data_IF_906178068611
#
_entry.id   IF_906178068611
#
_cell.length_a   1.000
_cell.length_b   1.000
_cell.length_c   1.000
_cell.angle_alpha   90.00
_cell.angle_beta   90.00
_cell.angle_gamma   90.00
#
_symmetry.space_group_name_H-M   'P 1'
#
loop_
_entity.id
_entity.type
_entity.pdbx_description
1 polymer ?
#
# COMPACT_ATOMS: atom_id res chain seq x y z
N UNK A 1 -9.29 13.32 -10.98
CA UNK A 1 -9.32 13.07 -9.92
C UNK A 1 -9.54 11.50 -10.18
N UNK A 2 -10.70 10.99 -10.68
CA UNK A 2 -11.24 9.49 -10.61
C UNK A 2 -10.19 9.03 -11.08
N UNK A 3 -9.39 9.11 -12.48
CA UNK A 3 -8.71 8.12 -13.62
C UNK A 3 -7.29 8.19 -12.94
N UNK A 4 -6.66 8.84 -12.20
CA UNK A 4 -6.04 8.54 -11.61
C UNK A 4 -6.07 7.49 -10.39
N UNK A 5 -6.89 7.46 -9.47
CA UNK A 5 -7.21 6.43 -8.50
C UNK A 5 -7.14 5.55 -9.36
N UNK A 6 -8.00 5.20 -10.16
CA UNK A 6 -8.00 4.39 -10.97
C UNK A 6 -6.55 3.59 -11.47
N UNK A 7 -6.24 4.09 -11.94
CA UNK A 7 -4.14 3.53 -12.22
C UNK A 7 -3.47 3.42 -11.41
N UNK A 8 -3.99 3.96 -9.82
CA UNK A 8 -3.05 3.76 -8.72
C UNK A 8 -3.39 2.70 -8.38
N UNK A 9 -4.14 2.32 -7.80
CA UNK A 9 -4.91 0.97 -7.83
C UNK A 9 -4.98 -0.59 -8.56
N UNK A 10 -5.03 -0.43 -9.95
CA UNK A 10 -4.57 -1.06 -10.85
C UNK A 10 -3.15 -1.52 -10.61
N UNK A 11 -2.12 -0.99 -10.73
CA UNK A 11 -1.32 -0.95 -10.46
C UNK A 11 -0.82 -1.51 -9.12
N UNK A 12 -1.46 -1.58 -7.88
CA UNK A 12 -1.13 -1.58 -7.04
C UNK A 12 -1.78 -3.12 -6.73
N UNK A 13 -2.11 -3.46 -7.17
CA UNK A 13 -3.02 -4.65 -7.66
C UNK A 13 -2.33 -5.94 -8.88
N UNK A 14 -1.88 -5.25 -9.18
CA UNK A 14 -0.78 -6.17 -10.37
C UNK A 14 0.09 -6.28 -9.78
N UNK A 15 1.20 -5.36 -8.57
CA UNK A 15 2.36 -5.68 -8.09
C UNK A 15 1.72 -5.99 -6.83
N UNK A 16 0.94 -6.11 -6.00
CA UNK A 16 0.44 -6.87 -5.15
C UNK A 16 0.48 -8.77 -5.93
N UNK A 17 -0.33 -9.01 -6.64
CA UNK A 17 -0.58 -10.25 -7.63
C UNK A 17 0.99 -10.88 -8.18
N UNK A 18 1.93 -9.87 -8.56
CA UNK A 18 2.99 -10.10 -8.83
C UNK A 18 4.06 -10.61 -7.94
N UNK A 19 4.40 -10.07 -6.45
CA UNK A 19 4.83 -10.43 -5.76
C UNK A 19 4.11 -11.73 -4.77
N UNK A 20 2.88 -11.78 -4.91
CA UNK A 20 2.11 -13.02 -4.76
C UNK A 20 2.52 -14.09 -5.25
N UNK A 21 2.94 -14.58 -6.61
CA UNK A 21 3.15 -15.33 -7.64
C UNK A 21 4.72 -15.43 -7.34
N UNK A 22 5.61 -14.24 -7.21
CA UNK A 22 6.76 -14.51 -6.82
C UNK A 22 7.09 -15.53 -5.81
N UNK A 23 6.47 -15.29 -4.79
CA UNK A 23 6.45 -15.78 -3.40
C UNK A 23 5.87 -17.09 -3.59
N UNK A 24 5.04 -17.21 -3.88
CA UNK A 24 4.40 -18.56 -4.50
C UNK A 24 5.23 -20.18 -5.08
N UNK A 25 6.02 -19.48 -6.43
CA UNK A 25 6.97 -20.19 -6.82
C UNK A 25 8.35 -19.94 -6.41
N UNK A 26 8.77 -19.08 -5.36
CA UNK A 26 9.95 -19.41 -3.96
C UNK A 26 9.56 -20.31 -2.74
N UNK A 27 8.28 -20.31 -2.40
CA UNK A 27 7.82 -20.96 -1.65
C UNK A 27 8.34 -22.43 -1.71
N UNK A 28 9.15 -22.64 0.33
CA UNK A 28 9.14 -23.80 0.35
C UNK A 28 8.30 -24.86 -0.03
N UNK A 29 8.63 -25.90 -0.68
CA UNK A 29 7.23 -27.18 -1.29
C UNK A 29 7.02 -28.01 0.21
N UNK A 30 7.67 -28.20 1.46
CA UNK A 30 7.61 -28.75 1.62
C UNK A 30 7.47 -28.37 2.97
N UNK A 31 7.71 -29.37 4.23
CA UNK A 31 8.31 -28.74 5.56
C UNK A 31 10.12 -28.09 5.37
N UNK A 32 9.95 -27.07 6.59
CA UNK A 32 11.40 -26.89 6.25
C UNK A 32 11.49 -25.90 7.36
N UNK A 33 12.33 -26.50 8.43
CA UNK A 33 13.33 -25.94 9.58
C UNK A 33 13.87 -24.69 9.31
N UNK A 34 12.98 -23.99 8.92
CA UNK A 34 13.82 -22.26 8.86
C UNK A 34 13.78 -20.95 10.12
N UNK A 35 12.25 -21.85 10.87
CA UNK A 35 12.01 -20.90 12.47
C UNK A 35 11.33 -21.95 12.99
N UNK A 36 11.47 -22.10 14.59
CA UNK A 36 10.74 -23.36 15.03
C UNK A 36 9.33 -23.18 15.02
N UNK A 37 8.52 -22.50 14.82
CA UNK A 37 6.92 -22.28 14.55
C UNK A 37 6.47 -22.83 13.74
N UNK A 38 7.14 -22.85 12.24
CA UNK A 38 6.57 -22.73 10.90
C UNK A 38 6.03 -24.60 10.76
N UNK A 39 6.69 -25.17 11.69
CA UNK A 39 6.36 -26.80 11.80
C UNK A 39 5.11 -27.30 12.09
N UNK A 40 4.85 -26.52 13.65
CA UNK A 40 3.70 -26.25 14.04
C UNK A 40 2.46 -25.65 13.00
N UNK A 41 2.71 -24.88 13.03
CA UNK A 41 1.75 -23.76 11.73
C UNK A 41 0.88 -24.58 10.59
N UNK A 42 1.72 -25.43 10.20
CA UNK A 42 1.84 -26.25 8.92
C UNK A 42 1.02 -27.41 9.20
N UNK A 43 0.90 -27.91 10.52
CA UNK A 43 0.23 -29.01 11.25
C UNK A 43 -1.27 -28.04 12.20
N UNK A 44 -1.09 -27.25 12.98
CA UNK A 44 -2.25 -26.82 13.77
C UNK A 44 -3.27 -26.46 13.03
N UNK A 45 -2.95 -25.22 11.66
CA UNK A 45 -3.64 -24.94 10.82
C UNK A 45 -4.43 -26.02 10.24
N UNK A 46 -4.07 -27.29 9.47
CA UNK A 46 -4.94 -28.18 8.54
C UNK A 46 -5.10 -28.92 9.63
N UNK A 47 -5.15 -28.61 10.68
CA UNK A 47 -5.77 -29.82 12.02
C UNK A 47 -6.89 -29.14 12.91
N UNK A 48 -6.67 -27.39 12.67
CA UNK A 48 -7.11 -27.07 13.38
C UNK A 48 -7.60 -26.97 14.97
N UNK A 49 -6.06 -27.40 15.42
CA UNK A 49 -5.46 -27.45 16.57
C UNK A 49 -5.17 -26.23 16.94
N UNK A 50 -4.25 -26.12 18.25
CA UNK A 50 -4.19 -25.44 19.28
C UNK A 50 -2.78 -24.88 19.10
N UNK A 51 -2.07 -23.71 18.72
CA UNK A 51 -0.66 -23.68 18.35
C UNK A 51 -0.53 -23.38 20.11
N UNK A 52 1.12 -23.47 20.18
CA UNK A 52 1.73 -22.80 21.24
C UNK A 52 1.05 -21.40 21.29
N UNK A 53 1.61 -21.20 23.11
CA UNK A 53 1.38 -19.66 23.46
C UNK A 53 1.83 -19.11 23.03
N UNK A 54 1.15 -18.04 22.11
CA UNK A 54 -0.28 -16.97 22.29
C UNK A 54 -2.00 -18.08 21.89
N UNK A 55 -1.25 -19.15 20.67
CA UNK A 55 -2.74 -19.75 20.57
C UNK A 55 -3.21 -19.73 19.55
N UNK A 56 -2.91 -18.17 18.74
CA UNK A 56 -2.79 -17.77 17.24
C UNK A 56 -4.59 -18.80 16.59
N UNK A 57 -5.24 -17.76 16.96
CA UNK A 57 -6.68 -18.70 16.63
C UNK A 57 -7.25 -18.37 15.22
N UNK A 58 -7.09 -16.73 15.00
CA UNK A 58 -7.74 -16.30 13.54
C UNK A 58 -6.65 -17.08 12.69
N UNK A 59 -5.07 -17.07 13.11
CA UNK A 59 -4.24 -17.72 12.04
C UNK A 59 -4.65 -19.22 11.67
N UNK A 60 -5.34 -20.09 12.82
CA UNK A 60 -5.74 -21.64 12.41
C UNK A 60 -6.60 -21.37 11.61
N UNK A 61 -8.04 -20.90 12.18
CA UNK A 61 -9.28 -21.09 11.39
C UNK A 61 -8.87 -20.86 10.04
N UNK A 62 -8.27 -19.60 10.01
CA UNK A 62 -8.13 -18.79 8.27
C UNK A 62 -7.11 -19.88 7.62
N UNK A 63 -5.98 -20.46 7.94
CA UNK A 63 -5.11 -21.23 7.52
C UNK A 63 -5.93 -22.72 7.50
N UNK A 64 -6.66 -23.35 8.49
CA UNK A 64 -7.02 -24.56 8.21
C UNK A 64 -8.47 -24.41 7.00
N UNK A 65 -9.78 -23.02 7.13
CA UNK A 65 -10.18 -22.95 5.76
C UNK A 65 -9.52 -22.90 4.55
N UNK A 66 -8.51 -22.08 4.40
CA UNK A 66 -7.70 -22.19 3.41
C UNK A 66 -7.20 -23.58 2.79
N UNK A 67 -6.51 -24.02 3.45
CA UNK A 67 -5.56 -25.38 3.64
C UNK A 67 -6.75 -26.80 3.05
N UNK A 68 -7.92 -26.80 3.85
CA UNK A 68 -8.97 -27.62 3.47
C UNK A 68 -9.90 -27.67 2.45
N UNK A 69 -10.48 -26.39 2.50
CA UNK A 69 -11.99 -25.98 1.52
C UNK A 69 -11.21 -25.19 0.49
N UNK A 70 -10.75 -24.01 0.43
CA UNK A 70 -10.14 -23.11 -0.77
C UNK A 70 -9.12 -23.27 -1.71
N UNK A 71 -8.05 -24.44 -0.89
CA UNK A 71 -6.51 -24.76 -1.66
C UNK A 71 -6.93 -26.48 -0.95
N UNK A 72 -7.06 -27.27 -1.48
CA UNK A 72 -7.10 -28.72 -1.04
C UNK A 72 -6.11 -29.19 -2.02
N UNK A 73 -5.03 -28.65 -2.93
CA UNK A 73 -4.50 -29.35 -3.39
C UNK A 73 -2.58 -29.35 -2.93
N UNK A 74 -1.91 -30.83 -2.95
CA UNK A 74 -0.50 -30.95 -2.53
C UNK A 74 -0.27 -31.13 -1.31
N UNK A 75 0.59 -31.04 -0.76
CA UNK A 75 0.74 -31.32 0.73
C UNK A 75 0.31 -30.30 1.46
N UNK A 76 0.14 -30.43 3.25
CA UNK A 76 -0.76 -29.39 3.99
C UNK A 76 0.60 -28.38 4.50
N UNK A 77 2.08 -28.35 4.46
CA UNK A 77 2.86 -27.39 4.36
C UNK A 77 3.02 -26.55 3.43
N UNK A 78 3.58 -27.10 2.11
CA UNK A 78 3.14 -26.32 1.14
C UNK A 78 2.07 -25.63 1.04
N UNK A 79 0.79 -26.04 1.20
CA UNK A 79 -0.84 -25.18 1.07
C UNK A 79 -0.41 -23.65 2.23
N UNK A 80 0.15 -24.07 3.46
CA UNK A 80 0.56 -23.50 4.79
C UNK A 80 1.23 -22.04 3.83
N UNK A 81 2.11 -22.66 3.69
CA UNK A 81 3.30 -21.51 3.25
C UNK A 81 2.85 -20.75 2.05
N UNK A 82 1.73 -21.53 1.05
CA UNK A 82 0.69 -20.72 -0.10
C UNK A 82 -0.24 -19.42 0.95
N UNK A 83 -0.32 -19.88 1.68
CA UNK A 83 -1.39 -18.80 2.89
C UNK A 83 -0.33 -17.72 3.27
N UNK A 84 0.35 -17.55 3.42
CA UNK A 84 1.92 -16.73 3.45
C UNK A 84 2.00 -16.12 2.89
N UNK A 85 2.81 -16.57 1.64
CA UNK A 85 3.21 -16.10 0.09
C UNK A 85 1.67 -14.71 -0.15
N UNK A 86 0.24 -15.83 -0.27
CA UNK A 86 -0.40 -14.95 -0.23
C UNK A 86 -0.82 -13.39 0.36
N UNK A 87 -1.07 -13.84 1.86
CA UNK A 87 -1.18 -12.37 2.55
C UNK A 87 -0.07 -11.73 2.73
N UNK A 88 1.46 -12.16 2.42
CA UNK A 88 2.43 -11.36 2.13
C UNK A 88 2.07 -10.72 0.48
N UNK A 89 1.69 -11.12 -0.68
CA UNK A 89 1.69 -10.27 -2.22
C UNK A 89 0.42 -9.32 -1.42
N UNK A 90 -0.80 -9.93 -1.14
CA UNK A 90 -1.60 -9.02 -0.72
C UNK A 90 -1.38 -7.21 0.60
N UNK A 91 -0.32 -7.57 1.13
CA UNK A 91 0.24 -6.70 1.92
C UNK A 91 1.09 -5.56 0.94
N UNK A 92 2.16 -6.45 0.37
CA UNK A 92 2.89 -5.66 -0.86
C UNK A 92 1.41 -4.37 -1.70
N UNK A 93 0.18 -4.90 -2.16
CA UNK A 93 -0.28 -4.30 -2.90
C UNK A 93 -1.08 -2.99 -2.13
N UNK A 94 -1.31 -3.19 -0.72
CA UNK A 94 -1.88 -2.68 0.15
C UNK A 94 -0.73 -1.33 0.45
N UNK A 95 0.60 -1.75 0.98
CA UNK A 95 1.44 -0.60 0.58
C UNK A 95 1.90 0.30 -0.58
N UNK A 96 1.61 -0.13 -1.46
CA UNK A 96 1.90 0.21 -2.84
C UNK A 96 0.97 1.17 -2.78
N UNK A 97 -0.30 1.07 -2.80
CA UNK A 97 -1.37 1.86 -2.67
C UNK A 97 -1.94 3.42 -1.76
N UNK A 98 -1.45 2.35 -0.37
CA UNK A 98 -1.37 3.34 0.77
C UNK A 98 -0.18 4.56 0.47
N UNK A 99 0.98 3.94 0.27
CA UNK A 99 2.33 4.99 -0.23
C UNK A 99 1.93 5.90 -1.19
N UNK A 100 1.44 5.89 -2.26
CA UNK A 100 0.84 6.60 -3.32
C UNK A 100 -0.33 7.19 -3.01
N UNK A 101 -1.19 6.88 -2.17
CA UNK A 101 -2.04 7.79 -1.87
C UNK A 101 -1.60 9.06 -1.18
N UNK A 102 -0.60 8.83 0.34
CA UNK A 102 -0.22 9.57 0.73
C UNK A 102 0.71 10.98 0.06
N UNK A 103 1.52 10.46 -1.16
CA UNK A 103 1.85 11.26 -1.53
C UNK A 103 0.99 12.05 -2.62
N UNK A 104 0.21 11.48 -3.10
CA UNK A 104 -0.98 12.32 -4.14
C UNK A 104 -1.17 13.15 -2.84
N UNK A 105 -1.43 12.94 -1.88
CA UNK A 105 -2.38 13.87 -0.66
C UNK A 105 -0.83 14.78 -0.60
N UNK A 106 -0.57 14.32 -0.40
CA UNK A 106 1.29 15.69 0.07
C UNK A 106 1.63 16.82 -1.08
N UNK A 107 1.36 15.95 -2.18
CA UNK A 107 1.62 17.17 -3.41
C UNK A 107 0.16 17.96 -3.43
N UNK A 108 -0.93 17.52 -3.64
CA UNK A 108 -2.02 18.74 -3.19
C UNK A 108 -2.39 19.32 -2.49
N UNK A 109 -1.62 18.95 -1.33
CA UNK A 109 -1.93 20.18 -0.19
C UNK A 109 -0.28 21.36 -0.20
N UNK A 110 0.47 20.68 -0.84
CA UNK A 110 1.96 21.54 -1.11
C UNK A 110 1.37 22.45 -2.02
N UNK A 111 0.46 22.48 -3.39
CA UNK A 111 -0.48 23.27 -4.26
C UNK A 111 -0.94 24.15 -3.56
N UNK A 112 -1.82 23.66 -2.70
CA UNK A 112 -2.40 24.68 -2.03
C UNK A 112 -2.47 25.74 -1.36
N UNK A 113 -0.98 25.30 -0.81
CA UNK A 113 -0.44 26.33 0.01
C UNK A 113 0.45 27.10 -0.89
N UNK A 114 0.64 27.06 -2.22
CA UNK A 114 1.58 27.89 -2.97
C UNK A 114 0.46 28.88 -3.62
N UNK A 115 -0.77 28.31 -3.76
CA UNK A 115 -2.00 29.01 -4.55
C UNK A 115 -2.53 30.38 -3.27
N UNK A 116 -2.33 29.73 -1.95
CA UNK A 116 -3.08 30.63 -0.96
C UNK A 116 -1.90 31.71 -0.95
N UNK A 117 -0.59 31.36 -1.04
CA UNK A 117 0.52 32.95 -1.21
C UNK A 117 -0.12 34.05 -1.78
N UNK A 118 -0.04 34.81 -0.71
CA UNK A 118 -0.92 36.53 -1.40
C UNK A 118 -0.33 36.51 -2.26
N UNK A 119 -0.74 36.79 -3.59
CA UNK A 119 -0.88 37.14 -4.98
C UNK A 119 0.38 38.66 -4.63
N UNK A 120 1.50 38.51 -4.94
CA UNK A 120 1.92 39.65 -4.90
C UNK A 120 1.37 41.05 -6.08
N UNK A 121 0.16 41.39 -5.34
CA UNK A 121 -0.60 42.39 -6.05
C UNK A 121 0.15 43.24 -6.74
N UNK A 122 0.10 43.47 -8.07
CA UNK A 122 0.38 43.78 -8.85
C UNK A 122 0.10 45.27 -9.11
N UNK A 123 -0.09 45.77 -8.03
CA UNK A 123 -0.54 47.57 -7.91
C UNK A 123 0.66 47.99 -7.72
N UNK A 124 1.68 47.72 -7.57
CA UNK A 124 3.20 48.35 -7.26
C UNK A 124 3.58 48.05 -9.04
N UNK A 125 2.90 47.60 -9.86
CA UNK A 125 3.25 47.62 -10.97
C UNK A 125 1.93 48.31 -11.79
N UNK A 126 2.14 49.71 -11.65
CA UNK A 126 1.60 50.89 -13.20
C UNK A 126 2.30 50.63 -13.90
N UNK A 127 2.09 50.12 -15.25
CA UNK A 127 2.87 49.90 -16.61
C UNK A 127 3.30 51.58 -16.20
N UNK A 128 4.26 51.28 -16.41
CA UNK A 128 4.94 53.09 -17.80
C UNK A 128 4.46 53.51 -18.48
N UNK A 129 3.87 54.75 -18.19
CA UNK A 129 2.64 55.28 -18.89
C UNK A 129 3.64 55.75 -20.34
N UNK A 130 5.19 55.90 -20.47
CA UNK A 130 5.85 56.24 -21.25
C UNK A 130 7.21 54.67 -21.55
N UNK A 131 6.44 53.45 -21.10
CA UNK A 131 7.14 52.41 -21.65
C UNK A 131 7.32 52.07 -23.32
N UNK A 132 8.32 52.11 -23.79
CA UNK A 132 8.86 52.13 -25.51
C UNK A 132 8.29 50.20 -25.69
N UNK A 133 8.22 49.77 -27.06
CA UNK A 133 7.87 49.16 -27.95
C UNK A 133 8.63 47.84 -27.35
N UNK A 134 9.76 47.48 -27.16
CA UNK A 134 10.49 46.98 -26.80
C UNK A 134 9.78 46.15 -25.47
N UNK A 135 9.45 47.21 -24.07
CA UNK A 135 9.30 46.71 -23.28
C UNK A 135 7.98 45.84 -23.16
N UNK A 136 7.26 46.23 -23.46
CA UNK A 136 5.80 45.71 -24.16
C UNK A 136 6.25 44.11 -24.28
N UNK A 137 7.23 44.30 -25.62
CA UNK A 137 7.57 42.91 -26.30
C UNK A 137 8.02 41.70 -25.19
N UNK A 138 8.98 42.70 -24.16
CA UNK A 138 9.57 41.47 -23.28
C UNK A 138 8.86 41.10 -22.28
N UNK A 139 7.06 41.87 -21.62
CA UNK A 139 6.43 41.56 -20.72
C UNK A 139 5.62 40.55 -21.46
N UNK A 140 5.24 40.58 -22.32
CA UNK A 140 4.30 39.38 -23.22
C UNK A 140 4.85 38.61 -23.12
N UNK A 141 6.20 38.36 -23.81
CA UNK A 141 6.78 37.32 -23.98
C UNK A 141 7.44 36.95 -22.55
N UNK A 142 7.52 37.11 -21.59
CA UNK A 142 7.62 37.09 -20.17
C UNK A 142 6.32 36.06 -19.69
N UNK A 143 4.89 36.87 -19.83
CA UNK A 143 3.71 36.14 -19.66
C UNK A 143 4.04 34.81 -20.46
N UNK A 144 4.06 34.91 -21.89
CA UNK A 144 4.25 33.33 -22.77
C UNK A 144 5.18 32.16 -22.30
N UNK A 145 6.34 32.52 -21.88
CA UNK A 145 7.13 31.55 -21.18
C UNK A 145 6.56 31.45 -20.57
N UNK A 146 6.09 32.30 -19.63
CA UNK A 146 5.21 31.35 -18.20
C UNK A 146 4.27 30.41 -18.79
N UNK A 147 3.44 30.86 -19.20
CA UNK A 147 2.21 29.45 -19.69
C UNK A 147 3.52 28.94 -20.82
N UNK A 148 3.77 28.74 -20.88
CA UNK A 148 4.82 27.66 -22.05
C UNK A 148 5.92 26.52 -21.57
N UNK A 149 6.00 26.69 -20.00
CA UNK A 149 6.53 26.08 -19.27
C UNK A 149 5.50 24.87 -18.85
N UNK A 150 5.54 23.95 -19.66
CA UNK A 150 4.62 22.92 -19.64
C UNK A 150 5.20 21.51 -18.73
N UNK A 151 4.79 21.91 -17.33
CA UNK A 151 5.00 21.22 -16.41
C UNK A 151 5.09 19.39 -17.10
N UNK A 152 5.85 18.24 -16.50
CA UNK A 152 5.77 17.13 -17.15
C UNK A 152 4.52 16.54 -16.92
N UNK A 153 3.84 15.95 -17.85
CA UNK A 153 2.00 15.32 -17.46
C UNK A 153 1.84 14.63 -15.89
N UNK A 154 0.85 15.36 -15.25
CA UNK A 154 1.18 14.95 -13.83
C UNK A 154 0.86 13.41 -13.28
N UNK A 155 0.43 12.54 -14.34
CA UNK A 155 0.27 11.45 -14.35
C UNK A 155 1.66 10.15 -14.30
N UNK A 156 2.50 10.34 -14.85
CA UNK A 156 3.76 9.85 -13.97
C UNK A 156 4.70 9.89 -12.89
N UNK A 157 4.65 11.33 -12.38
CA UNK A 157 5.37 11.68 -10.99
C UNK A 157 4.79 10.95 -9.80
N UNK A 158 3.76 10.59 -9.63
CA UNK A 158 2.92 10.38 -8.67
C UNK A 158 2.43 8.63 -8.61
N UNK A 159 3.12 7.76 -8.96
CA UNK A 159 2.83 6.60 -8.66
C UNK A 159 4.57 5.50 -8.63
N UNK A 160 5.69 6.42 -8.68
CA UNK A 160 6.94 6.15 -8.20
C UNK A 160 7.24 6.07 -6.73
N UNK A 161 6.88 6.47 -6.24
CA UNK A 161 7.28 6.57 -4.65
C UNK A 161 6.90 5.12 -3.82
N UNK A 162 5.24 4.74 -4.63
CA UNK A 162 4.36 3.83 -3.88
C UNK A 162 4.98 2.07 -4.51
N UNK A 163 5.95 2.10 -5.55
CA UNK A 163 6.58 1.23 -6.16
C UNK A 163 7.69 0.97 -5.80
N UNK A 164 8.46 2.22 -5.73
CA UNK A 164 10.09 1.99 -5.14
C UNK A 164 9.51 1.57 -3.44
N UNK A 165 8.65 1.97 -2.30
CA UNK A 165 8.33 1.35 -1.44
C UNK A 165 8.42 -0.01 -1.13
N UNK A 166 7.01 -0.77 -2.24
CA UNK A 166 6.76 -1.79 -2.34
C UNK A 166 7.57 -2.77 -2.88
N UNK A 167 8.20 -2.46 -3.81
CA UNK A 167 9.31 -3.45 -4.57
C UNK A 167 10.44 -3.47 -2.98
N UNK A 168 11.12 -2.42 -2.73
CA UNK A 168 12.19 -2.35 -1.32
C UNK A 168 11.57 -3.23 -0.59
N UNK A 169 10.43 -3.26 -0.27
CA UNK A 169 9.62 -3.95 1.50
C UNK A 169 9.88 -5.40 0.77
N UNK A 170 9.03 -5.90 -0.56
CA UNK A 170 8.89 -6.99 -1.11
C UNK A 170 10.09 -8.07 -1.34
N UNK A 171 11.09 -7.17 -1.35
CA UNK A 171 12.18 -8.01 -2.33
C UNK A 171 13.40 -7.95 -0.57
N UNK A 172 12.93 -7.52 0.53
CA UNK A 172 13.63 -7.11 1.81
C UNK A 172 13.68 -8.78 2.09
N UNK A 173 15.06 -8.84 2.91
CA UNK A 173 15.02 -10.63 3.23
C UNK A 173 14.20 -11.03 4.15
N UNK A 174 14.14 -10.20 5.43
CA UNK A 174 13.13 -10.10 6.60
C UNK A 174 11.59 -10.94 6.05
N UNK A 175 10.93 -9.76 5.12
CA UNK A 175 10.04 -10.07 4.14
C UNK A 175 9.62 -11.11 3.81
N UNK A 176 10.85 -11.61 3.22
CA UNK A 176 10.48 -12.38 1.98
C UNK A 176 10.55 -13.82 3.00
N UNK A 177 11.31 -14.17 4.21
CA UNK A 177 11.40 -15.47 4.70
C UNK A 177 9.81 -15.24 5.41
N UNK A 178 9.60 -14.69 5.95
CA UNK A 178 7.81 -14.19 6.29
C UNK A 178 6.84 -14.92 5.11
N UNK A 179 7.26 -14.26 4.29
CA UNK A 179 6.19 -14.88 2.92
C UNK A 179 6.71 -16.15 1.64
N UNK A 180 7.47 -16.86 2.54
CA UNK A 180 7.72 -18.13 1.70
C UNK A 180 7.77 -19.51 2.46
N UNK A 181 7.64 -19.06 3.90
CA UNK A 181 7.04 -20.16 4.97
C UNK A 181 5.93 -19.63 5.64
N UNK A 182 4.83 -21.19 6.85
CA UNK A 182 3.96 -20.93 6.96
C UNK A 182 4.60 -19.79 8.43
N UNK A 183 3.78 -18.45 8.08
CA UNK A 183 4.44 -17.82 9.17
C UNK A 183 3.06 -16.69 9.59
N UNK A 184 3.22 -16.24 11.02
CA UNK A 184 1.86 -15.41 11.37
C UNK A 184 2.11 -13.92 10.82
N UNK A 185 3.41 -14.15 10.68
CA UNK A 185 3.63 -12.39 10.70
C UNK A 185 2.89 -11.86 9.00
N UNK A 186 3.16 -12.63 8.19
CA UNK A 186 2.85 -12.40 6.88
C UNK A 186 0.96 -11.64 6.96
N UNK A 187 0.12 -12.71 7.69
CA UNK A 187 -1.02 -12.18 7.92
C UNK A 187 -1.41 -10.89 8.98
N UNK A 188 -0.73 -10.98 10.38
CA UNK A 188 -0.83 -9.98 11.08
C UNK A 188 0.12 -8.61 10.01
N UNK A 189 0.72 -8.34 9.38
CA UNK A 189 0.79 -7.22 8.44
C UNK A 189 0.27 -7.20 7.26
N UNK A 190 -0.62 -7.90 6.85
CA UNK A 190 -1.55 -7.65 6.07
C UNK A 190 -2.54 -7.18 6.89
N UNK A 191 -3.31 -7.09 8.19
CA UNK A 191 -4.29 -6.45 8.99
C UNK A 191 -3.64 -5.16 9.70
N UNK A 192 -2.17 -4.96 9.68
CA UNK A 192 -1.96 -3.42 9.97
C UNK A 192 -2.04 -2.70 9.33
N UNK A 193 -1.53 -2.97 7.83
CA UNK A 193 -1.61 -2.55 6.78
C UNK A 193 -2.99 -1.89 6.31
N UNK A 194 -4.01 -2.77 6.73
CA UNK A 194 -5.28 -2.40 6.20
C UNK A 194 -5.50 -1.71 7.58
N UNK A 195 -5.38 -1.46 8.07
CA UNK A 195 -6.16 -0.71 9.26
C UNK A 195 -5.49 0.39 9.06
N UNK A 196 -4.05 0.69 8.66
CA UNK A 196 -3.06 1.95 8.51
C UNK A 196 -3.51 2.49 7.16
N UNK A 197 -4.59 1.84 6.64
CA UNK A 197 -5.03 2.10 5.31
C UNK A 197 -6.42 2.97 5.15
N UNK A 198 -6.99 2.06 6.00
CA UNK A 198 -8.52 2.68 6.47
C UNK A 198 -8.66 3.74 7.28
N UNK A 199 -7.66 3.48 8.26
CA UNK A 199 -7.34 5.20 9.26
C UNK A 199 -7.12 6.15 7.99
N UNK A 200 -6.42 6.42 7.17
CA UNK A 200 -6.01 7.48 6.48
C UNK A 200 -7.12 7.34 5.35
N UNK A 201 -7.94 6.73 4.90
CA UNK A 201 -9.22 7.21 4.55
C UNK A 201 -9.88 7.76 5.25
N UNK A 202 -10.26 7.53 6.38
CA UNK A 202 -10.88 8.62 7.18
C UNK A 202 -10.57 9.93 7.41
N UNK A 203 -8.79 9.98 7.54
CA UNK A 203 -8.50 10.92 7.95
C UNK A 203 -8.24 12.37 6.89
N UNK A 204 -8.35 11.26 5.76
CA UNK A 204 -8.65 12.87 4.48
C UNK A 204 -9.79 12.67 3.91
N UNK A 205 -10.61 11.80 4.31
CA UNK A 205 -12.32 12.06 3.84
C UNK A 205 -12.83 13.31 4.55
N UNK A 206 -14.01 14.02 3.94
CA UNK A 206 -14.75 15.44 4.16
C UNK A 206 -15.84 15.22 5.50
N UNK A 207 -16.07 13.75 5.79
CA UNK A 207 -17.00 12.88 6.38
C UNK A 207 -17.09 11.58 6.46
N UNK A 208 -16.48 10.56 7.53
CA UNK A 208 -15.70 9.14 7.94
C UNK A 208 -17.46 8.59 7.68
N UNK A 209 -17.48 7.90 6.47
CA UNK A 209 -18.59 7.31 6.53
C UNK A 209 -18.36 5.83 7.56
N UNK A 210 -19.18 5.35 8.37
CA UNK A 210 -19.56 4.54 9.22
C UNK A 210 -18.95 3.22 8.82
N UNK A 211 -19.68 2.70 7.70
CA UNK A 211 -18.85 1.43 7.28
C UNK A 211 -17.51 1.68 7.01
N UNK A 212 -16.23 2.30 6.86
CA UNK A 212 -15.36 2.47 6.94
C UNK A 212 -14.63 2.40 8.32
N UNK A 213 -15.21 3.63 9.55
CA UNK A 213 -14.69 3.21 10.49
C UNK A 213 -15.17 1.70 11.02
N UNK A 214 -16.24 1.23 10.90
CA UNK A 214 -16.78 -0.66 11.33
C UNK A 214 -15.35 -1.28 10.52
N UNK A 215 -14.85 -1.20 9.21
CA UNK A 215 -14.03 -1.68 8.91
C UNK A 215 -12.92 -2.18 9.71
N UNK A 216 -12.28 -0.42 9.75
CA UNK A 216 -10.95 -0.01 11.02
C UNK A 216 -10.76 -0.64 11.74
N UNK A 217 -12.02 -0.44 13.22
CA UNK A 217 -12.44 -1.64 13.82
C UNK A 217 -12.70 -2.97 14.11
N UNK A 218 -13.13 -3.17 13.25
CA UNK A 218 -13.04 -4.66 12.70
C UNK A 218 -11.28 -5.57 12.97
N UNK A 219 -10.82 -5.04 11.60
CA UNK A 219 -9.65 -5.06 11.12
C UNK A 219 -8.42 -4.99 12.37
N UNK A 220 -8.77 -4.18 13.11
CA UNK A 220 -8.08 -3.84 14.31
C UNK A 220 -7.99 -5.23 15.39
N UNK A 221 -9.80 -5.58 15.57
CA UNK A 221 -10.48 -6.51 16.68
C UNK A 221 -9.30 -7.71 16.20
N UNK A 222 -9.55 -7.83 14.51
CA UNK A 222 -9.03 -9.53 14.37
C UNK A 222 -7.31 -9.18 14.29
N UNK A 223 -6.50 -7.96 14.31
CA UNK A 223 -5.35 -7.82 14.69
C UNK A 223 -4.83 -8.16 15.87
N UNK A 224 -5.40 -7.90 16.94
CA UNK A 224 -5.07 -7.95 18.35
C UNK A 224 -5.61 -9.76 18.48
N UNK A 225 -6.81 -10.47 18.12
CA UNK A 225 -6.80 -11.61 18.01
C UNK A 225 -5.40 -12.49 17.77
N UNK A 226 -5.25 -12.27 16.54
CA UNK A 226 -3.97 -12.67 15.61
C UNK A 226 -2.54 -12.74 16.14
N UNK A 227 -2.15 -11.77 16.61
CA UNK A 227 -1.02 -12.06 17.48
C UNK A 227 -0.75 -10.83 17.82
N UNK A 228 -0.43 -11.00 19.68
CA UNK A 228 0.04 -9.99 20.27
C UNK A 228 1.44 -9.87 20.49
N UNK A 229 1.78 -8.56 19.94
CA UNK A 229 3.16 -7.94 20.00
C UNK A 229 3.05 -7.86 21.50
#
# INVERSE_FOLDING_TARGET
>A
MQIQNRTARLLAVTLGIAFCALYTLTAAPSIVELYDDTLEFQLVGPTFGIAHPTGYPLYTLLGGLWSRVLFPFGNWAWRMNLFSALAAGATVGVLCWLTQRIAIEFHAKAQSAQSDAPEIVSSDLEPPQNGTDSQRGRLTARLQTQEDTVAPPRRLVNVMPGVVAAVSFGLGPVWWSQATVAEVYALHNLLVFIAIALAFVISTGSTPKITTATLLFLTLGLGLAHHRT
#
